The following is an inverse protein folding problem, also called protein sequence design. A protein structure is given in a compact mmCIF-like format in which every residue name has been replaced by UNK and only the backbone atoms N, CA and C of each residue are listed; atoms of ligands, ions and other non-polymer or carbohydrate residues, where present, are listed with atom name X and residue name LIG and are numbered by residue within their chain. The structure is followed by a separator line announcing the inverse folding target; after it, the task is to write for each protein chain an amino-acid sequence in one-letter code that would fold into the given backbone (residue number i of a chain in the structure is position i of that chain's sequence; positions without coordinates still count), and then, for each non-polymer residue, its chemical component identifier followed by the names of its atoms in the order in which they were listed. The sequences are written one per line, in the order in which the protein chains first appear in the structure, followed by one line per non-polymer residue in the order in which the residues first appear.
data_IF_162426127620
#
_entry.id   IF_162426127620
#
_cell.length_a   1.000
_cell.length_b   1.000
_cell.length_c   1.000
_cell.angle_alpha   90.00
_cell.angle_beta   90.00
_cell.angle_gamma   90.00
#
_symmetry.space_group_name_H-M   'P 1'
#
loop_
_entity.id
_entity.type
_entity.pdbx_description
1 polymer ?
#
# COMPACT_ATOMS: atom_id res chain seq x y z
N UNK A 1 14.98 4.88 1.54
CA UNK A 1 13.67 5.06 1.14
C UNK A 1 12.77 6.34 1.54
N UNK A 2 12.72 6.73 2.52
CA UNK A 2 13.04 8.47 2.88
C UNK A 2 14.62 8.76 3.12
N UNK A 3 14.98 9.77 2.72
CA UNK A 3 16.34 10.88 2.60
C UNK A 3 16.44 11.63 3.70
N UNK A 4 17.00 11.88 4.27
CA UNK A 4 17.17 13.01 5.86
C UNK A 4 16.22 12.85 7.01
N UNK A 5 15.65 13.74 7.61
CA UNK A 5 15.39 13.67 8.37
C UNK A 5 13.50 13.39 8.76
N UNK A 6 13.28 12.03 9.09
CA UNK A 6 11.89 11.60 9.34
C UNK A 6 10.89 12.64 9.90
N UNK A 7 9.56 13.03 9.25
CA UNK A 7 8.65 14.06 9.95
C UNK A 7 8.03 13.33 10.90
N UNK A 8 8.04 13.66 12.56
CA UNK A 8 7.60 13.40 13.84
C UNK A 8 6.39 13.62 14.04
N UNK A 9 5.55 12.60 14.76
CA UNK A 9 4.57 12.84 15.74
C UNK A 9 3.96 13.82 16.63
N UNK A 10 4.80 14.57 16.73
CA UNK A 10 4.59 15.47 17.66
C UNK A 10 4.81 17.17 16.81
N UNK A 11 5.37 16.82 15.35
CA UNK A 11 5.28 18.20 14.62
C UNK A 11 3.75 18.45 13.56
N UNK A 12 3.67 19.55 13.38
CA UNK A 12 2.29 19.71 12.95
C UNK A 12 1.95 19.37 11.71
N UNK A 13 0.74 19.19 11.27
CA UNK A 13 0.42 18.39 10.07
C UNK A 13 0.25 19.70 9.00
N UNK A 14 0.84 20.87 9.18
CA UNK A 14 1.10 21.61 8.01
C UNK A 14 2.45 21.17 7.76
N UNK A 15 3.72 20.98 8.50
CA UNK A 15 5.08 20.86 8.37
C UNK A 15 5.45 19.55 7.66
N UNK A 16 3.94 18.54 8.16
CA UNK A 16 3.87 17.30 7.41
C UNK A 16 3.68 17.10 6.15
N UNK A 17 2.80 18.22 5.76
CA UNK A 17 2.80 18.34 3.82
C UNK A 17 4.02 19.50 3.35
N UNK A 18 4.40 19.94 4.21
CA UNK A 18 6.01 20.49 3.73
C UNK A 18 6.81 19.52 3.24
N UNK A 19 6.60 18.88 4.59
CA UNK A 19 7.81 17.49 4.10
C UNK A 19 7.71 16.96 3.44
N UNK A 20 6.51 15.73 3.49
CA UNK A 20 6.16 15.26 2.53
C UNK A 20 6.24 16.01 0.77
N UNK A 21 5.89 16.87 0.59
CA UNK A 21 6.12 17.80 -0.62
C UNK A 21 7.58 17.97 -1.23
N UNK A 22 8.50 17.97 0.23
CA UNK A 22 10.02 17.93 -0.61
C UNK A 22 10.82 16.87 -1.00
N UNK A 23 9.89 15.70 -0.49
CA UNK A 23 10.24 14.40 -0.94
C UNK A 23 10.38 13.84 -2.30
N UNK A 24 11.67 13.34 -2.70
CA UNK A 24 11.69 13.07 -4.20
C UNK A 24 10.85 11.70 -4.55
N UNK A 25 9.43 11.74 -4.57
CA UNK A 25 9.27 10.37 -5.88
C UNK A 25 9.36 9.57 -6.17
N UNK A 26 10.54 9.83 -7.26
CA UNK A 26 11.24 9.76 -7.69
C UNK A 26 12.10 8.69 -7.65
N UNK A 27 12.97 9.16 -6.44
CA UNK A 27 13.69 8.34 -5.15
C UNK A 27 13.49 7.75 -5.00
N UNK A 28 12.05 7.75 -4.51
CA UNK A 28 11.49 6.60 -3.29
C UNK A 28 11.41 5.11 -4.24
N UNK A 29 10.66 5.50 -5.80
CA UNK A 29 10.11 4.62 -6.59
C UNK A 29 11.84 3.83 -6.79
N UNK A 30 12.79 4.80 -6.86
CA UNK A 30 14.31 4.29 -7.65
C UNK A 30 14.67 3.24 -6.08
N UNK A 31 14.60 3.99 -4.95
CA UNK A 31 15.40 2.86 -3.88
C UNK A 31 14.22 1.68 -3.85
N UNK A 32 13.22 2.06 -3.88
CA UNK A 32 12.21 0.50 -3.99
C UNK A 32 12.64 -0.64 -4.78
N UNK A 33 12.42 -0.40 -6.11
CA UNK A 33 13.18 -1.58 -7.21
C UNK A 33 14.00 -1.72 -7.19
N UNK A 34 15.50 -0.66 -6.98
CA UNK A 34 16.89 -0.92 -6.60
C UNK A 34 16.43 -2.41 -5.25
N UNK A 35 16.01 -1.80 -4.22
CA UNK A 35 15.61 -3.21 -3.03
C UNK A 35 15.15 -4.21 -3.56
N UNK A 36 13.94 -4.07 -3.64
CA UNK A 36 12.93 -5.16 -4.80
C UNK A 36 14.60 -6.05 -5.54
N UNK A 37 14.84 -5.86 -6.40
CA UNK A 37 15.64 -6.38 -6.85
C UNK A 37 16.85 -6.80 -6.77
N UNK A 38 17.48 -6.44 -5.48
CA UNK A 38 18.78 -6.95 -4.91
C UNK A 38 18.07 -8.14 -4.05
N UNK A 39 16.53 -7.91 -3.51
CA UNK A 39 16.44 -8.96 -2.59
C UNK A 39 16.02 -10.30 -3.61
N UNK A 40 15.37 -10.07 -4.97
CA UNK A 40 15.14 -10.89 -5.66
C UNK A 40 16.54 -11.57 -6.20
N UNK A 41 17.53 -11.41 -6.55
CA UNK A 41 18.48 -11.79 -7.04
C UNK A 41 19.91 -12.65 -5.58
N UNK A 42 19.49 -11.94 -4.10
CA UNK A 42 19.74 -13.06 -3.23
C UNK A 42 18.90 -13.96 -2.97
N UNK A 43 17.47 -13.89 -3.02
CA UNK A 43 16.11 -15.08 -3.43
C UNK A 43 16.57 -15.94 -4.13
N UNK A 44 16.65 -15.92 -5.17
CA UNK A 44 17.19 -16.88 -6.59
C UNK A 44 18.39 -16.93 -6.68
N UNK A 45 19.79 -16.65 -5.85
CA UNK A 45 20.98 -17.31 -5.37
C UNK A 45 20.84 -18.54 -4.17
N UNK A 46 19.79 -18.49 -3.59
CA UNK A 46 18.63 -19.48 -2.50
C UNK A 46 18.40 -20.40 -2.67
N UNK A 47 17.79 -20.50 -4.46
CA UNK A 47 17.35 -21.10 -4.92
C UNK A 47 15.13 -21.26 -4.53
N UNK A 48 15.17 -20.01 -4.08
CA UNK A 48 13.88 -19.64 -4.00
C UNK A 48 13.50 -18.47 -5.53
N UNK A 49 12.54 -19.00 -5.79
CA UNK A 49 11.78 -18.47 -7.06
C UNK A 49 10.42 -17.26 -6.78
N UNK A 50 10.10 -17.09 -5.55
CA UNK A 50 8.89 -16.98 -5.29
C UNK A 50 9.16 -15.16 -5.21
N UNK A 51 7.81 -14.61 -5.66
CA UNK A 51 7.31 -13.06 -5.96
C UNK A 51 7.48 -12.58 -4.50
N UNK A 52 7.30 -11.22 -4.29
CA UNK A 52 7.36 -10.55 -2.94
C UNK A 52 6.10 -10.33 -3.15
N UNK A 53 5.26 -10.13 -2.14
CA UNK A 53 4.19 -9.57 -1.43
C UNK A 53 4.38 -7.94 -1.11
N UNK A 54 3.91 -7.04 -1.26
CA UNK A 54 3.71 -5.48 -0.80
C UNK A 54 2.88 -4.60 -0.52
N UNK A 55 2.95 -4.12 0.97
CA UNK A 55 1.98 -3.65 1.57
C UNK A 55 2.71 -2.25 2.14
N UNK A 56 1.67 -1.12 1.48
CA UNK A 56 2.00 0.14 1.85
C UNK A 56 0.52 0.82 2.82
N UNK A 57 1.34 1.96 3.49
CA UNK A 57 0.24 2.73 4.27
C UNK A 57 0.39 4.23 3.92
N UNK A 58 -0.44 4.83 4.26
CA UNK A 58 -0.96 6.15 4.14
C UNK A 58 -0.28 6.91 2.75
N UNK A 59 0.87 7.23 2.76
CA UNK A 59 1.41 7.63 1.57
C UNK A 59 2.16 6.71 0.99
N UNK A 60 2.68 5.67 1.33
CA UNK A 60 3.32 4.41 0.69
C UNK A 60 2.23 3.57 0.40
N UNK A 61 0.98 3.97 1.11
CA UNK A 61 -0.63 3.22 0.43
C UNK A 61 -0.77 3.35 -1.30
N UNK A 62 -0.52 4.76 -1.31
CA UNK A 62 -0.85 5.24 -2.66
C UNK A 62 0.09 5.16 -3.92
N UNK A 63 1.29 5.23 -2.97
CA UNK A 63 2.57 4.91 -3.83
C UNK A 63 2.93 3.49 -4.11
N UNK A 64 2.59 2.95 -3.62
CA UNK A 64 1.95 1.00 -4.42
C UNK A 64 1.74 0.79 -5.27
N UNK A 65 0.31 1.96 -5.45
CA UNK A 65 -0.65 1.71 -6.84
C UNK A 65 0.68 1.62 -7.66
N UNK A 66 1.02 2.97 -8.00
CA UNK A 66 2.28 3.55 -9.19
C UNK A 66 3.53 2.11 -9.05
N UNK A 67 4.14 1.91 -7.78
CA UNK A 67 4.94 0.72 -8.23
C UNK A 67 4.27 -0.75 -8.67
N UNK A 68 2.91 -1.24 -8.57
CA UNK A 68 2.80 -2.42 -8.91
C UNK A 68 2.14 -2.14 -10.58
N UNK A 69 1.71 -0.90 -11.06
CA UNK A 69 1.58 -0.71 -12.86
C UNK A 69 2.72 -0.36 -12.98
N UNK A 70 4.06 0.02 -12.44
CA UNK A 70 5.20 0.06 -13.09
C UNK A 70 5.89 -1.71 -12.88
N UNK A 71 5.93 -2.64 -12.05
CA UNK A 71 6.17 -3.77 -11.85
C UNK A 71 5.49 -4.76 -12.86
N UNK A 72 4.43 -4.80 -13.04
CA UNK A 72 3.60 -5.26 -13.78
C UNK A 72 3.69 -7.04 -13.68
N UNK A 73 3.95 -6.93 -12.56
CA UNK A 73 4.21 -8.68 -11.86
C UNK A 73 5.04 -9.49 -11.99
N UNK A 74 6.31 -8.55 -12.18
CA UNK A 74 7.35 -9.18 -12.34
C UNK A 74 7.91 -9.75 -11.28
N UNK A 75 8.46 -8.63 -10.36
CA UNK A 75 8.66 -9.46 -8.85
C UNK A 75 7.22 -9.12 -7.53
N UNK A 76 6.91 -8.19 -8.11
CA UNK A 76 4.98 -8.75 -6.62
C UNK A 76 4.65 -9.36 -7.43
N UNK A 77 3.50 -10.24 -7.01
CA UNK A 77 2.64 -11.25 -7.07
C UNK A 77 1.40 -9.99 -6.36
N UNK A 78 1.62 -9.92 -5.11
CA UNK A 78 0.36 -9.17 -4.45
C UNK A 78 0.81 -7.87 -3.99
N UNK A 79 -0.54 -7.40 -3.57
CA UNK A 79 -0.56 -5.83 -2.98
C UNK A 79 -1.35 -5.78 -2.02
N UNK A 80 -1.09 -4.59 -1.11
CA UNK A 80 -2.22 -4.16 0.10
C UNK A 80 -2.01 -3.30 0.33
N UNK A 81 -2.91 -1.98 -0.26
CA UNK A 81 -2.75 -0.79 -0.08
C UNK A 81 -3.65 -0.15 1.36
N UNK A 82 -3.34 0.45 2.42
CA UNK A 82 -4.08 0.68 3.81
C UNK A 82 -4.19 2.33 3.66
N UNK A 83 -5.32 2.41 3.70
CA UNK A 83 -6.12 4.34 3.43
C UNK A 83 -4.81 4.85 2.45
N UNK A 84 -4.75 4.31 1.33
CA UNK A 84 -3.85 4.68 0.49
C UNK A 84 -4.24 6.62 0.08
N UNK A 85 -3.17 7.90 -0.10
CA UNK A 85 -3.29 9.25 -0.12
C UNK A 85 -2.97 9.22 -1.62
N UNK A 86 -3.30 10.11 -2.20
CA UNK A 86 -2.50 10.65 -3.69
C UNK A 86 -2.70 9.78 -4.96
N UNK A 87 -3.07 8.77 -5.14
CA UNK A 87 -3.43 7.74 -5.42
C UNK A 87 -3.58 8.25 -7.38
N UNK A 88 -2.72 7.85 -8.21
CA UNK A 88 -3.13 8.08 -9.59
C UNK A 88 -3.95 7.08 -10.09
N UNK A 89 -5.12 7.53 -10.99
CA UNK A 89 -6.24 6.59 -11.35
C UNK A 89 -5.86 6.28 -12.84
N UNK A 90 -4.90 6.67 -13.39
CA UNK A 90 -4.73 6.67 -14.83
C UNK A 90 -3.34 5.38 -15.22
N UNK A 91 -2.58 5.21 -13.72
CA UNK A 91 -2.27 4.04 -14.29
C UNK A 91 -2.91 2.56 -13.75
N UNK A 92 -4.31 2.65 -12.72
CA UNK A 92 -4.58 1.42 -12.09
C UNK A 92 -4.70 0.34 -13.22
N UNK A 93 -5.31 0.87 -14.18
CA UNK A 93 -5.06 -0.43 -15.36
C UNK A 93 -4.42 -0.90 -15.58
N UNK A 94 -2.83 -0.85 -15.27
CA UNK A 94 -1.59 -1.24 -15.87
C UNK A 94 -1.44 -2.82 -14.66
N UNK A 95 -2.09 -2.53 -13.79
CA UNK A 95 -2.05 -3.46 -12.28
C UNK A 95 -2.61 -4.96 -12.77
N UNK A 96 -1.30 -5.82 -12.63
CA UNK A 96 -1.16 -7.33 -13.27
C UNK A 96 -1.53 -7.96 -12.28
N UNK A 97 -1.49 -7.62 -10.86
CA UNK A 97 -1.57 -8.36 -9.61
C UNK A 97 -2.65 -8.33 -8.95
N UNK A 98 -3.06 -9.00 -8.02
CA UNK A 98 -4.32 -9.23 -7.10
C UNK A 98 -3.79 -7.85 -6.05
N UNK A 99 -4.86 -6.72 -5.46
CA UNK A 99 -4.72 -5.33 -4.89
C UNK A 99 -5.86 -5.70 -4.33
N UNK A 100 -5.45 -5.33 -2.37
CA UNK A 100 -6.45 -5.16 -1.68
C UNK A 100 -6.38 -4.02 -1.26
N UNK A 101 -7.26 -3.18 -1.40
CA UNK A 101 -7.83 -1.67 -1.02
C UNK A 101 -8.21 -1.46 0.54
N UNK A 102 -7.76 -1.27 1.79
CA UNK A 102 -8.35 -1.17 3.29
C UNK A 102 -8.30 0.85 3.45
N UNK A 103 -9.71 0.84 3.94
CA UNK A 103 -10.10 2.20 4.42
C UNK A 103 -11.03 2.39 4.80
N UNK A 104 -10.92 3.31 5.67
CA UNK A 104 -12.36 3.98 6.66
C UNK A 104 -13.43 4.92 5.68
N UNK A 105 -14.57 5.03 5.73
CA UNK A 105 -15.24 5.71 5.28
C UNK A 105 -15.16 7.36 5.77
N UNK A 106 -14.91 7.50 7.27
CA UNK A 106 -14.55 9.08 7.63
C UNK A 106 -13.03 9.73 7.72
N UNK A 107 -12.00 8.93 6.33
CA UNK A 107 -10.92 9.21 5.83
C UNK A 107 -10.76 10.27 5.09
N UNK A 108 -10.92 11.87 5.27
CA UNK A 108 -10.97 12.91 3.94
C UNK A 108 -9.77 12.79 3.37
N UNK A 109 -8.45 11.81 3.47
CA UNK A 109 -7.05 11.57 2.83
C UNK A 109 -7.57 10.20 1.59
N UNK A 110 -8.17 9.53 2.23
CA UNK A 110 -8.84 8.43 0.95
C UNK A 110 -10.04 8.22 0.92
N UNK A 111 -10.82 9.26 0.32
CA UNK A 111 -12.02 9.29 -0.39
C UNK A 111 -12.59 7.63 -1.20
N UNK A 112 -13.80 6.98 -0.55
CA UNK A 112 -13.77 5.64 -0.91
C UNK A 112 -14.12 5.46 -2.36
N UNK A 113 -14.71 7.08 -3.42
CA UNK A 113 -15.11 6.75 -4.14
C UNK A 113 -14.03 6.56 -5.14
N UNK A 114 -12.38 6.74 -5.00
CA UNK A 114 -11.26 6.95 -5.27
C UNK A 114 -10.92 5.33 -5.30
N UNK A 115 -11.16 5.00 -4.20
CA UNK A 115 -11.20 3.02 -3.67
C UNK A 115 -11.62 2.37 -5.31
N UNK A 116 -13.34 2.78 -5.11
CA UNK A 116 -13.74 2.20 -6.02
C UNK A 116 -13.52 2.45 -7.57
N UNK A 117 -12.47 3.47 -7.85
CA UNK A 117 -12.19 3.75 -9.39
C UNK A 117 -11.15 2.83 -9.41
N UNK A 118 -10.28 2.91 -8.84
CA UNK A 118 -8.96 1.90 -8.67
C UNK A 118 -9.79 0.33 -8.90
N UNK A 119 -10.48 0.02 -8.35
CA UNK A 119 -11.21 -1.35 -7.96
C UNK A 119 -11.90 -1.88 -9.95
N UNK A 120 -12.57 -0.77 -10.17
CA UNK A 120 -13.35 -0.83 -11.28
C UNK A 120 -12.41 -0.89 -12.33
N UNK A 121 -11.23 -0.56 -12.35
CA UNK A 121 -10.08 -0.52 -13.76
C UNK A 121 -8.63 -1.29 -13.49
N UNK A 122 -8.55 -1.79 -11.96
CA UNK A 122 -7.30 -2.70 -12.15
C UNK A 122 -7.85 -4.24 -11.63
N UNK A 123 -7.35 -5.03 -12.23
CA UNK A 123 -7.58 -6.57 -12.43
C UNK A 123 -7.23 -7.18 -11.28
N UNK A 124 -8.41 -7.85 -10.27
CA UNK A 124 -8.12 -8.34 -9.28
C UNK A 124 -8.03 -7.78 -7.85
N UNK A 125 -8.65 -6.60 -8.22
CA UNK A 125 -8.82 -5.65 -7.41
C UNK A 125 -10.30 -5.48 -6.03
N UNK A 126 -9.71 -5.67 -4.83
CA UNK A 126 -10.57 -5.56 -3.82
C UNK A 126 -10.46 -4.62 -2.66
N UNK A 127 -12.13 -3.73 -2.82
CA UNK A 127 -11.82 -3.10 -1.81
C UNK A 127 -12.76 -3.34 -0.73
N UNK A 128 -11.95 -2.75 0.72
CA UNK A 128 -12.53 -2.95 1.98
C UNK A 128 -12.95 -1.50 2.82
N UNK A 129 -13.91 -1.49 2.87
CA UNK A 129 -14.61 -0.17 3.77
C UNK A 129 -14.53 -0.23 5.13
N UNK A 130 -14.20 0.27 6.65
CA UNK A 130 -14.40 -0.05 8.17
C UNK A 130 -15.17 1.30 7.73
N UNK A 131 -16.65 1.17 7.91
CA UNK A 131 -17.82 2.51 8.94
C UNK A 131 -16.98 2.87 9.86
N UNK A 132 -17.34 4.14 10.21
CA UNK A 132 -17.05 5.20 11.29
C UNK A 132 -15.66 5.27 11.25
N UNK A 133 -14.56 4.72 10.49
CA UNK A 133 -12.82 4.96 10.76
C UNK A 133 -12.12 5.84 9.95
N UNK A 134 -11.92 6.45 10.64
CA UNK A 134 -10.52 7.76 10.20
C UNK A 134 -9.07 7.27 9.34
N UNK A 135 -8.14 7.49 9.16
CA UNK A 135 -6.95 7.89 8.65
C UNK A 135 -6.33 7.05 9.82
N UNK A 136 -5.40 5.92 9.36
CA UNK A 136 -4.76 5.43 10.19
C UNK A 136 -4.94 4.59 11.39
N UNK A 137 -6.61 3.95 11.40
CA UNK A 137 -6.74 3.27 11.90
C UNK A 137 -6.62 2.23 12.55
N UNK A 138 -5.84 1.59 12.08
CA UNK A 138 -4.94 0.36 11.96
C UNK A 138 -3.89 0.45 12.56
N UNK A 139 -3.26 1.29 12.74
CA UNK A 139 -1.77 1.75 13.44
C UNK A 139 -2.55 2.39 14.78
N UNK A 140 -3.38 3.00 15.33
CA UNK A 140 -4.02 4.11 16.49
C UNK A 140 -4.90 3.58 17.13
N UNK A 141 -5.23 2.68 16.94
CA UNK A 141 -6.65 2.35 18.02
C UNK A 141 -6.84 3.28 19.01
N UNK A 142 -7.96 3.76 18.95
CA UNK A 142 -8.44 4.67 20.23
C UNK A 142 -9.50 3.96 20.89
N UNK A 143 -10.09 3.16 20.78
CA UNK A 143 -11.32 2.62 21.26
C UNK A 143 -10.93 1.05 21.14
N UNK A 144 -11.78 0.39 21.94
CA UNK A 144 -11.96 -0.91 21.74
C UNK A 144 -12.42 -2.12 20.32
N UNK A 145 -13.41 -1.16 19.95
CA UNK A 145 -13.91 -1.01 18.46
C UNK A 145 -12.82 -0.72 17.46
N UNK A 146 -12.25 0.28 17.51
CA UNK A 146 -10.83 0.89 16.65
C UNK A 146 -10.13 -0.63 16.63
N UNK A 147 -10.00 -0.75 17.85
CA UNK A 147 -8.92 -1.87 18.24
C UNK A 147 -9.23 -3.37 17.15
N UNK A 148 -10.80 -3.91 17.49
CA UNK A 148 -11.05 -4.86 16.71
C UNK A 148 -10.75 -4.79 15.19
N UNK A 149 -11.80 -3.55 14.95
CA UNK A 149 -11.13 -3.34 13.20
C UNK A 149 -9.64 -3.32 12.68
N UNK A 150 -8.75 -2.57 13.78
CA UNK A 150 -7.34 -3.13 13.15
C UNK A 150 -7.26 -4.59 12.96
N UNK A 151 -7.42 -5.15 13.88
CA UNK A 151 -7.52 -6.77 14.26
C UNK A 151 -7.91 -7.14 12.52
N UNK A 152 -9.08 -7.17 12.54
CA UNK A 152 -9.63 -7.97 11.30
C UNK A 152 -9.05 -6.91 9.77
N UNK A 153 -8.92 -5.69 9.78
CA UNK A 153 -8.28 -5.65 8.76
C UNK A 153 -6.78 -6.17 8.82
N UNK A 154 -5.96 -6.68 10.05
CA UNK A 154 -4.70 -7.13 9.62
C UNK A 154 -4.96 -8.66 9.38
N UNK A 155 -5.82 -9.57 10.18
CA UNK A 155 -6.29 -11.03 9.01
C UNK A 155 -6.68 -10.65 8.05
N UNK A 156 -7.56 -9.77 6.97
CA UNK A 156 -7.37 -9.75 5.88
C UNK A 156 -6.31 -9.31 4.68
N UNK A 157 -5.31 -8.37 5.55
CA UNK A 157 -4.24 -8.58 5.28
C UNK A 157 -3.33 -9.87 4.83
N UNK A 158 -3.37 -10.40 6.07
CA UNK A 158 -2.57 -11.81 6.18
C UNK A 158 -2.91 -12.55 5.48
N UNK A 159 -4.10 -12.69 5.48
CA UNK A 159 -4.86 -13.89 4.08
C UNK A 159 -5.00 -13.90 2.66
N UNK A 160 -4.81 -12.33 2.25
CA UNK A 160 -4.62 -12.34 1.35
C UNK A 160 -3.19 -12.17 0.71
N UNK A 161 -2.76 -11.91 1.69
CA UNK A 161 -0.82 -12.29 1.32
C UNK A 161 -0.32 -13.88 0.94
N UNK A 162 -1.10 -14.67 1.90
CA UNK A 162 -1.59 -16.21 1.53
C UNK A 162 -2.29 -16.55 0.52
N UNK A 163 -3.09 -16.40 0.17
CA UNK A 163 -3.34 -16.76 -0.82
C UNK A 163 -3.03 -16.15 -2.05
N UNK A 164 -2.47 -14.84 -2.08
CA UNK A 164 -1.69 -14.44 -3.17
C UNK A 164 -0.41 -14.51 -3.42
N UNK A 165 0.39 -14.99 -2.72
CA UNK A 165 1.48 -15.72 -2.58
C UNK A 165 1.64 -16.93 -2.48
N UNK A 166 0.42 -18.17 -2.46
CA UNK A 166 0.30 -19.47 -2.93
C UNK A 166 -0.62 -19.92 -3.87
N UNK A 167 -1.29 -18.73 -4.96
CA UNK A 167 -1.45 -19.37 -6.06
C UNK A 167 -0.19 -19.68 -7.02
N UNK A 168 0.00 -20.50 -7.42
CA UNK A 168 0.60 -20.99 -8.46
C UNK A 168 0.45 -20.22 -9.75
N UNK A 169 1.62 -19.62 -10.17
CA UNK A 169 1.48 -18.80 -11.58
C UNK A 169 2.10 -19.83 -12.14
#
# INVERSE_FOLDING_TARGET
MFRGNPWRKDESKALFEQWIGSVDKQQVVRDIFTSTKWMADEFVAAGISKKFGVIGFCFGGGLLIDILAQDQGSEFGVGISFYGTRIDLSVASKIEVPLLLISGDNDPLCPVNVLKEVENNANGCKVVVFEGRGHGFAHRPQSLEDDKDAEEAFLMMRNWLHDGLLSEN
#
